data_IF_895164103362
#
_entry.id   IF_895164103362
#
_cell.length_a   1.000
_cell.length_b   1.000
_cell.length_c   1.000
_cell.angle_alpha   90.00
_cell.angle_beta   90.00
_cell.angle_gamma   90.00
#
_symmetry.space_group_name_H-M   'P 1'
#
loop_
_entity.id
_entity.type
_entity.pdbx_description
1 polymer ?
#
# COMPACT_ATOMS: atom_id res chain seq x y z
N UNK A 1 -0.27 0.04 -18.40
CA UNK A 1 -1.97 0.02 -18.46
C UNK A 1 -2.75 1.04 -19.06
N UNK A 2 -1.70 2.52 -18.90
CA UNK A 2 -2.50 3.33 -20.28
C UNK A 2 -2.08 2.98 -21.15
N UNK A 3 -0.72 3.08 -21.56
CA UNK A 3 -0.61 2.55 -23.19
C UNK A 3 -1.18 1.48 -23.59
N UNK A 4 -1.47 0.59 -22.71
CA UNK A 4 -2.41 -0.88 -23.46
C UNK A 4 -3.82 -0.21 -23.75
N UNK A 5 -4.13 0.54 -22.33
CA UNK A 5 -5.64 1.03 -23.05
C UNK A 5 -5.94 2.25 -23.95
N UNK A 6 -4.41 2.68 -24.83
CA UNK A 6 -4.90 3.70 -25.80
C UNK A 6 -4.96 4.94 -25.43
N UNK A 7 -4.93 5.15 -24.16
CA UNK A 7 -5.35 6.88 -23.54
C UNK A 7 -4.04 7.74 -23.61
N UNK A 8 -4.14 8.99 -23.86
CA UNK A 8 -3.14 10.06 -23.61
C UNK A 8 -2.44 9.81 -21.99
N UNK A 9 -1.93 10.23 -21.97
CA UNK A 9 -1.06 10.15 -20.04
C UNK A 9 -1.54 11.53 -19.68
N UNK A 10 -1.76 12.23 -20.35
CA UNK A 10 -2.58 13.53 -20.07
C UNK A 10 -3.61 13.79 -19.74
N UNK A 11 -4.76 12.63 -19.96
CA UNK A 11 -5.74 12.37 -19.62
C UNK A 11 -6.04 11.67 -18.66
N UNK A 12 -4.80 11.57 -17.45
CA UNK A 12 -5.50 10.38 -16.47
C UNK A 12 -5.60 11.83 -14.95
N UNK A 13 -6.72 11.71 -14.66
CA UNK A 13 -7.33 12.60 -13.57
C UNK A 13 -6.32 12.05 -12.54
N UNK A 14 -6.41 10.20 -12.04
CA UNK A 14 -5.91 10.19 -10.27
C UNK A 14 -5.67 8.86 -10.91
N UNK A 15 -3.96 8.39 -9.97
CA UNK A 15 -4.01 7.47 -9.82
C UNK A 15 -4.25 7.19 -8.06
N UNK A 16 -4.63 5.74 -8.00
CA UNK A 16 -4.73 5.06 -6.77
C UNK A 16 -3.90 3.82 -6.68
N UNK A 17 -3.35 3.80 -5.72
CA UNK A 17 -2.63 2.45 -5.83
C UNK A 17 -2.70 2.03 -4.32
N UNK A 18 -3.03 0.86 -3.87
CA UNK A 18 -2.70 -0.14 -2.49
C UNK A 18 -1.21 -0.19 -2.28
N UNK A 19 -0.88 0.15 -1.06
CA UNK A 19 0.42 -0.54 -0.59
C UNK A 19 0.34 -0.36 0.79
N UNK A 20 0.86 -1.90 1.00
CA UNK A 20 1.07 -2.33 2.30
C UNK A 20 2.09 -1.55 3.34
N UNK A 21 3.28 -1.98 2.67
CA UNK A 21 4.57 -2.26 3.59
C UNK A 21 5.34 -0.47 3.21
N UNK A 22 5.00 0.29 3.61
CA UNK A 22 5.13 1.72 3.20
C UNK A 22 6.10 2.48 4.19
N UNK A 23 6.93 1.57 5.03
CA UNK A 23 8.02 2.01 5.89
C UNK A 23 9.27 1.86 5.07
N UNK A 24 9.89 3.29 4.80
CA UNK A 24 11.50 3.44 4.27
C UNK A 24 11.32 3.47 2.61
N UNK A 25 9.62 3.96 2.27
CA UNK A 25 9.88 4.25 0.93
C UNK A 25 9.86 5.48 0.32
N UNK A 26 10.21 6.57 1.54
CA UNK A 26 9.50 8.00 1.46
C UNK A 26 7.90 7.93 1.17
N UNK A 27 8.00 9.56 0.63
CA UNK A 27 6.77 10.06 0.79
C UNK A 27 5.89 9.82 -0.57
N UNK A 28 4.92 9.39 -0.20
CA UNK A 28 3.32 9.15 -1.40
C UNK A 28 3.76 8.12 -2.33
N UNK A 29 4.36 6.50 -2.16
CA UNK A 29 4.61 5.72 -3.40
C UNK A 29 4.08 6.03 -4.13
N UNK A 30 2.68 5.99 -4.23
CA UNK A 30 1.91 6.10 -5.72
C UNK A 30 2.18 7.45 -6.67
N UNK A 31 2.29 8.54 -6.10
CA UNK A 31 3.12 9.55 -6.53
C UNK A 31 4.39 9.63 -7.15
N UNK A 32 5.16 8.93 -6.65
CA UNK A 32 6.22 7.98 -7.27
C UNK A 32 6.08 7.39 -8.03
N UNK A 33 5.58 6.03 -7.96
CA UNK A 33 5.16 5.54 -9.59
C UNK A 33 4.52 6.17 -10.35
N UNK A 34 3.49 6.91 -10.64
CA UNK A 34 2.80 8.26 -11.56
C UNK A 34 3.97 8.46 -11.87
N UNK A 35 4.84 9.41 -11.57
CA UNK A 35 5.44 10.03 -12.38
C UNK A 35 6.62 9.42 -12.59
N UNK A 36 7.45 8.12 -12.44
CA UNK A 36 8.52 7.17 -13.01
C UNK A 36 7.45 6.32 -13.99
N UNK A 37 6.64 6.29 -14.34
CA UNK A 37 5.58 5.96 -15.13
C UNK A 37 5.39 6.77 -16.17
N UNK A 38 5.26 8.00 -16.73
CA UNK A 38 5.86 9.56 -17.17
C UNK A 38 4.21 10.15 -17.03
N UNK A 39 3.41 10.09 -15.95
CA UNK A 39 2.16 10.78 -16.01
C UNK A 39 2.49 12.29 -15.33
N UNK A 40 1.13 13.54 -16.15
CA UNK A 40 1.96 14.23 -15.62
C UNK A 40 1.77 14.79 -13.94
N UNK A 41 2.17 15.75 -13.58
CA UNK A 41 1.87 16.40 -12.34
C UNK A 41 0.70 16.74 -11.95
N UNK A 42 -0.26 17.37 -13.16
CA UNK A 42 -1.72 17.32 -13.11
C UNK A 42 -2.36 16.33 -12.42
N UNK A 43 -2.33 14.76 -12.89
CA UNK A 43 -2.65 13.83 -12.50
C UNK A 43 -2.82 13.94 -10.69
N UNK A 44 -3.61 13.61 -10.00
CA UNK A 44 -3.77 13.09 -8.57
C UNK A 44 -2.98 11.97 -8.29
N UNK A 45 -2.60 11.47 -7.31
CA UNK A 45 -1.91 10.46 -6.91
C UNK A 45 -2.29 9.87 -5.22
N UNK A 46 -3.14 8.83 -4.70
CA UNK A 46 -2.73 8.52 -3.22
C UNK A 46 -2.45 6.97 -3.20
N UNK A 47 -1.89 7.09 -2.01
CA UNK A 47 -1.57 5.56 -1.49
C UNK A 47 -2.42 5.19 -0.49
N UNK A 48 -2.84 3.80 -0.77
CA UNK A 48 -3.77 3.70 0.62
C UNK A 48 -3.63 2.62 1.35
N UNK A 49 -4.35 2.18 2.01
CA UNK A 49 -4.13 0.33 2.98
C UNK A 49 -5.71 -0.09 2.98
N UNK A 50 -5.86 -1.33 2.66
CA UNK A 50 -6.87 -1.90 3.16
C UNK A 50 -6.02 -3.41 3.37
N UNK A 51 -4.58 -3.57 3.86
CA UNK A 51 -4.08 -4.55 3.95
C UNK A 51 -3.83 -5.34 2.42
N UNK A 52 -4.49 -7.00 2.46
CA UNK A 52 -4.35 -8.29 1.32
C UNK A 52 -5.21 -7.19 0.41
N UNK A 53 -6.21 -6.48 0.95
CA UNK A 53 -7.48 -5.98 -0.22
C UNK A 53 -7.28 -4.40 -0.89
N UNK A 54 -5.87 -4.12 -0.11
CA UNK A 54 -5.66 -2.42 -0.86
C UNK A 54 -5.77 -2.49 -2.54
N UNK A 55 -4.99 -2.99 -3.28
CA UNK A 55 -5.17 -2.87 -4.44
C UNK A 55 -6.58 -3.05 -5.45
N UNK A 56 -7.38 -4.21 -4.70
CA UNK A 56 -9.24 -3.70 -5.08
C UNK A 56 -9.75 -2.89 -4.14
N UNK A 57 -9.30 -2.20 -3.62
CA UNK A 57 -10.01 -1.40 -2.74
C UNK A 57 -9.87 0.03 -3.60
N UNK A 58 -8.66 -0.01 -3.87
CA UNK A 58 -8.71 1.12 -5.32
C UNK A 58 -9.42 1.12 -6.18
N UNK A 59 -9.23 -0.20 -6.95
CA UNK A 59 -10.27 -0.08 -8.05
C UNK A 59 -11.82 0.29 -7.61
N UNK A 60 -11.99 -0.23 -6.25
CA UNK A 60 -13.72 0.22 -5.77
C UNK A 60 -14.06 1.70 -6.09
N UNK A 61 -12.62 2.35 -5.37
CA UNK A 61 -13.00 3.56 -4.91
C UNK A 61 -12.61 4.26 -6.77
N UNK A 62 -12.31 3.80 -7.58
CA UNK A 62 -11.82 4.42 -8.57
C UNK A 62 -13.29 4.34 -9.45
N UNK A 63 -13.31 2.69 -9.56
CA UNK A 63 -14.97 2.52 -10.17
C UNK A 63 -16.43 3.94 -9.19
N UNK A 64 -16.39 3.87 -8.24
CA UNK A 64 -17.14 5.23 -8.22
C UNK A 64 -17.01 6.58 -8.27
N UNK A 65 -15.53 7.27 -7.84
CA UNK A 65 -15.06 8.08 -8.33
C UNK A 65 -15.38 8.59 -9.81
N UNK A 66 -16.21 7.32 -10.94
CA UNK A 66 -15.92 7.56 -12.45
C UNK A 66 -17.47 7.50 -12.65
N UNK A 67 -18.29 7.05 -11.46
CA UNK A 67 -19.26 6.80 -11.22
C UNK A 67 -20.32 8.10 -11.16
N UNK A 68 -19.26 8.69 -10.04
CA UNK A 68 -19.84 9.86 -9.29
C UNK A 68 -19.21 10.91 -10.59
N UNK A 69 -18.55 10.66 -11.49
CA UNK A 69 -18.61 11.94 -12.51
C UNK A 69 -17.19 12.99 -12.04
N UNK A 70 -16.57 12.75 -10.89
CA UNK A 70 -15.90 13.40 -10.22
C UNK A 70 -14.07 13.03 -11.02
N UNK A 71 -14.42 12.08 -11.51
CA UNK A 71 -13.00 11.69 -12.97
C UNK A 71 -13.45 11.26 -14.01
N UNK A 72 -13.02 11.19 -14.91
CA UNK A 72 -13.62 10.44 -16.13
C UNK A 72 -11.97 9.50 -16.51
N UNK A 73 -11.20 9.52 -16.42
CA UNK A 73 -9.75 8.90 -16.60
C UNK A 73 -8.82 8.40 -15.21
N UNK A 74 -9.09 7.31 -14.38
CA UNK A 74 -8.25 7.22 -13.76
C UNK A 74 -6.93 5.99 -13.89
N UNK A 75 -6.01 5.83 -13.17
CA UNK A 75 -5.17 4.51 -12.80
C UNK A 75 -5.32 3.88 -11.62
N UNK A 76 -5.89 2.94 -11.57
CA UNK A 76 -5.81 1.77 -10.07
C UNK A 76 -5.23 0.56 -9.79
N UNK A 77 -5.11 0.28 -8.96
CA UNK A 77 -4.05 -1.05 -8.68
C UNK A 77 -3.63 -1.31 -7.07
N UNK A 78 -2.58 -2.22 -7.02
CA UNK A 78 -1.77 -2.15 -6.26
C UNK A 78 -0.25 -2.74 -6.55
N UNK A 79 0.21 -2.40 -5.39
CA UNK A 79 2.47 -2.83 -5.53
C UNK A 79 3.07 -2.78 -4.29
N UNK A 80 3.48 -3.76 -4.04
CA UNK A 80 4.05 -4.31 -3.21
C UNK A 80 5.60 -4.88 -2.82
N UNK A 81 6.45 -4.18 -2.30
CA UNK A 81 7.91 -5.37 -1.79
C UNK A 81 8.49 -5.64 -0.65
N UNK A 82 7.70 -6.93 -0.23
CA UNK A 82 8.16 -7.31 0.77
C UNK A 82 9.45 -7.71 0.91
N UNK A 83 10.38 -8.14 -0.27
CA UNK A 83 11.78 -7.96 -0.31
C UNK A 83 12.46 -6.69 0.48
N UNK A 84 11.93 -5.22 0.19
CA UNK A 84 12.59 -4.40 0.01
C UNK A 84 12.06 -3.80 2.06
N UNK A 85 11.42 -4.68 2.68
CA UNK A 85 10.77 -4.07 3.78
C UNK A 85 11.82 -3.97 4.85
N UNK A 86 11.91 -2.95 5.59
CA UNK A 86 13.00 -2.67 6.47
C UNK A 86 12.97 -3.38 7.65
N UNK A 87 13.92 -3.68 8.28
CA UNK A 87 13.84 -4.00 9.87
C UNK A 87 13.60 -2.21 10.65
N UNK A 88 12.62 -2.42 11.28
CA UNK A 88 12.29 -1.42 12.37
C UNK A 88 12.75 -1.33 13.78
N UNK A 89 12.84 -0.66 14.25
CA UNK A 89 13.36 -0.20 15.65
C UNK A 89 12.41 1.75 16.30
N UNK A 90 11.88 1.05 17.71
CA UNK A 90 11.41 2.36 18.34
C UNK A 90 12.08 2.99 18.78
N UNK A 91 13.29 3.58 18.47
CA UNK A 91 14.19 3.97 18.96
C UNK A 91 14.15 5.40 19.23
N UNK A 92 13.01 6.25 18.54
CA UNK A 92 13.18 8.16 18.79
C UNK A 92 13.52 8.67 20.10
N UNK A 93 13.15 8.06 21.18
CA UNK A 93 13.17 8.51 22.52
C UNK A 93 14.49 8.09 22.89
N UNK A 94 15.16 7.44 22.41
CA UNK A 94 16.28 6.98 23.10
C UNK A 94 15.99 5.53 24.31
N UNK A 95 17.02 4.57 24.05
CA UNK A 95 17.06 3.04 25.07
C UNK A 95 18.21 3.29 26.13
N UNK A 96 17.50 3.77 27.11
CA UNK A 96 18.04 4.33 28.63
C UNK A 96 19.29 3.02 29.12
N UNK A 97 18.51 1.32 29.01
CA UNK A 97 19.27 0.56 29.89
C UNK A 97 18.36 -0.87 29.25
N UNK A 98 18.79 -2.23 29.08
CA UNK A 98 18.17 -3.08 28.65
C UNK A 98 18.29 -3.81 26.82
N UNK A 99 17.48 -4.61 27.12
CA UNK A 99 17.67 -5.04 25.60
C UNK A 99 16.54 -4.34 24.98
N UNK A 100 16.91 -4.29 23.65
CA UNK A 100 15.97 -3.60 22.39
C UNK A 100 15.82 -4.61 21.39
N UNK A 101 14.57 -4.88 21.09
CA UNK A 101 13.90 -5.82 19.83
C UNK A 101 14.21 -4.75 18.11
N UNK A 102 14.68 -5.52 17.37
CA UNK A 102 14.32 -4.92 16.30
C UNK A 102 13.47 -5.75 15.72
N UNK A 103 12.32 -5.21 15.09
CA UNK A 103 11.36 -5.52 14.41
C UNK A 103 11.48 -6.02 13.09
N UNK A 104 10.65 -6.94 12.27
CA UNK A 104 10.83 -6.98 10.66
C UNK A 104 9.77 -6.32 10.11
N UNK A 105 9.30 -5.23 9.31
CA UNK A 105 8.64 -4.68 8.94
C UNK A 105 7.22 -5.75 8.29
N UNK A 106 7.52 -6.53 7.52
CA UNK A 106 6.55 -7.39 6.56
C UNK A 106 5.65 -8.29 7.97
N UNK A 107 6.62 -8.80 8.84
CA UNK A 107 5.98 -9.45 9.87
C UNK A 107 4.93 -8.28 10.68
N UNK A 108 5.87 -7.62 11.30
CA UNK A 108 4.81 -6.69 12.12
C UNK A 108 3.37 -5.44 11.31
N UNK A 109 3.84 -5.16 10.51
CA UNK A 109 2.76 -4.32 9.75
C UNK A 109 2.05 -5.02 8.74
N UNK A 110 2.22 -6.06 8.33
CA UNK A 110 1.49 -6.91 7.09
C UNK A 110 1.19 -8.52 7.63
N UNK A 111 1.68 -9.42 8.32
CA UNK A 111 1.13 -10.71 8.58
C UNK A 111 1.11 -11.21 10.01
N UNK A 112 1.21 -10.34 11.09
CA UNK A 112 1.03 -10.31 12.19
C UNK A 112 -0.46 -9.64 12.55
N UNK A 113 -1.03 -10.23 13.39
CA UNK A 113 -2.59 -9.68 14.11
C UNK A 113 -2.36 -8.48 14.84
N UNK A 114 -2.71 -7.48 14.67
CA UNK A 114 -2.44 -5.95 15.21
C UNK A 114 -3.46 -6.05 16.88
N UNK A 115 -3.75 -7.17 17.62
CA UNK A 115 -4.87 -7.41 18.11
C UNK A 115 -4.27 -8.28 19.15
N UNK A 116 -3.38 -9.05 18.82
CA UNK A 116 -2.72 -10.80 19.35
C UNK A 116 -1.11 -10.55 18.82
N UNK A 117 -0.96 -9.82 19.37
CA UNK A 117 0.88 -9.39 18.68
C UNK A 117 1.87 -10.33 18.60
N UNK A 118 2.44 -10.53 17.94
CA UNK A 118 3.09 -11.99 17.50
C UNK A 118 2.12 -13.39 17.23
N UNK A 119 1.09 -12.90 16.95
CA UNK A 119 0.34 -14.24 16.31
C UNK A 119 0.36 -14.01 14.96
N UNK A 120 0.73 -14.75 14.42
CA UNK A 120 0.58 -14.72 12.46
C UNK A 120 -0.67 -14.95 12.06
N UNK A 121 -1.13 -14.08 10.43
CA UNK A 121 -2.12 -14.69 9.83
C UNK A 121 -2.25 -16.12 9.54
N UNK A 122 -1.20 -16.94 9.41
CA UNK A 122 -1.22 -18.40 9.42
C UNK A 122 -2.34 -19.02 10.56
N UNK A 123 -1.68 -18.46 11.84
CA UNK A 123 -2.44 -19.18 12.60
C UNK A 123 -4.19 -18.89 12.35
N UNK A 124 -4.77 -18.01 12.16
CA UNK A 124 -5.89 -17.81 11.99
C UNK A 124 -6.99 -18.66 10.75
N UNK A 125 -5.76 -18.99 9.66
CA UNK A 125 -6.03 -19.79 8.90
C UNK A 125 -6.20 -20.83 9.28
N UNK A 126 -5.44 -21.66 10.14
CA UNK A 126 -5.56 -23.08 11.13
C UNK A 126 -6.73 -22.96 11.56
N UNK A 127 -7.10 -22.16 12.09
CA UNK A 127 -8.27 -22.02 13.35
C UNK A 127 -9.75 -21.63 12.05
N UNK A 128 -9.73 -21.52 10.98
CA UNK A 128 -10.50 -21.44 9.99
C UNK A 128 -11.16 -22.82 9.64
N UNK A 129 -10.34 -23.76 9.65
CA UNK A 129 -10.26 -25.26 9.16
C UNK A 129 -9.88 -26.16 9.95
N UNK A 130 -10.03 -25.63 11.81
CA UNK A 130 -10.33 -26.82 12.97
C UNK A 130 -12.14 -26.60 12.90
N UNK A 131 -12.08 -27.52 13.41
CA UNK A 131 -13.69 -28.17 12.97
C UNK A 131 -14.06 -28.08 14.67
#
# INVERSE_FOLDING_TARGET
AVERAGVPGDAVDEVLLGNCLMAGQGQAPARQALRKAGLPDSAGAVTLSKMCGSGMRAMMFAHDMLAAGTAEVMVAGGMESMTNAPHLMFARKGIKYGASAVYDHMALDGLEDAYERGKAMGVFAEQCVAK
#
